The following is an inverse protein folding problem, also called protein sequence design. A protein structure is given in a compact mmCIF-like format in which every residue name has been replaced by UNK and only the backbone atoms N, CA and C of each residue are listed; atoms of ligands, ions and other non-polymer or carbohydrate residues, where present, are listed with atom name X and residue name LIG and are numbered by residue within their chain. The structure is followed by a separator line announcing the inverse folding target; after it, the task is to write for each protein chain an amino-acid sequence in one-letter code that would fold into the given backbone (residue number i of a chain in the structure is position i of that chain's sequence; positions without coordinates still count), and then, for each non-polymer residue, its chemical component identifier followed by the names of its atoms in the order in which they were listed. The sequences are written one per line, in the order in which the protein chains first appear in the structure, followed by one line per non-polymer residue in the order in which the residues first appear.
data_IF_605987651361
#
_entry.id   IF_605987651361
#
_cell.length_a   1.000
_cell.length_b   1.000
_cell.length_c   1.000
_cell.angle_alpha   90.00
_cell.angle_beta   90.00
_cell.angle_gamma   90.00
#
_symmetry.space_group_name_H-M   'P 1'
#
loop_
_entity.id
_entity.type
_entity.pdbx_description
1 polymer ?
#
# COMPACT_ATOMS: atom_id res chain seq x y z
N UNK A 1 27.38 2.05 4.69
CA UNK A 1 26.20 2.53 3.60
C UNK A 1 24.67 2.63 4.56
N UNK A 2 24.41 3.76 5.13
CA UNK A 2 23.44 3.90 5.79
C UNK A 2 22.32 4.26 5.06
N UNK A 3 20.99 2.90 4.46
CA UNK A 3 20.05 3.45 3.43
C UNK A 3 18.90 3.95 4.03
N UNK A 4 18.23 4.76 4.68
CA UNK A 4 17.29 5.58 4.53
C UNK A 4 16.10 4.68 5.37
N UNK A 5 16.88 5.41 6.75
CA UNK A 5 15.27 6.20 7.99
C UNK A 5 14.63 6.92 7.55
N UNK A 6 13.69 6.68 6.11
CA UNK A 6 12.88 7.92 5.73
C UNK A 6 11.87 6.59 6.57
N UNK A 7 11.29 7.93 7.53
CA UNK A 7 9.75 7.58 8.52
C UNK A 7 9.04 7.16 7.70
N UNK A 8 8.14 5.94 7.81
CA UNK A 8 6.86 5.96 6.79
C UNK A 8 6.16 6.69 7.09
N UNK A 9 5.36 7.29 5.22
CA UNK A 9 3.71 7.95 6.11
C UNK A 9 3.16 7.36 6.38
N UNK A 10 2.15 7.70 7.41
CA UNK A 10 0.68 7.38 7.41
C UNK A 10 -0.07 7.95 6.72
N UNK A 11 -1.29 6.96 6.19
CA UNK A 11 -1.82 6.84 5.14
C UNK A 11 -3.47 6.03 4.73
N UNK A 12 -4.31 6.84 4.03
CA UNK A 12 -5.22 5.66 3.50
C UNK A 12 -5.00 4.76 2.85
N UNK A 13 -4.96 3.38 2.56
CA UNK A 13 -5.51 2.23 1.52
C UNK A 13 -6.84 2.28 1.40
N UNK A 14 -6.89 2.49 0.17
CA UNK A 14 -8.38 1.63 -0.19
C UNK A 14 -8.80 1.33 -1.88
N UNK A 15 -9.42 0.55 -2.15
CA UNK A 15 -9.77 0.00 -3.29
C UNK A 15 -11.38 0.27 -3.67
N UNK A 16 -10.69 0.52 -5.48
CA UNK A 16 -12.52 1.48 -6.00
C UNK A 16 -12.41 0.53 -7.25
N UNK A 17 -13.77 -0.34 -6.99
CA UNK A 17 -14.49 -1.23 -8.15
C UNK A 17 -15.09 0.48 -8.81
N UNK A 18 -14.87 0.41 -10.14
CA UNK A 18 -15.58 1.24 -11.27
C UNK A 18 -15.91 0.50 -13.04
N UNK A 19 -16.85 -0.19 -12.86
CA UNK A 19 -17.50 -0.92 -13.83
C UNK A 19 -16.39 -2.43 -13.15
N UNK A 20 -15.48 -2.54 -14.38
CA UNK A 20 -14.78 -3.62 -14.50
C UNK A 20 -13.46 -3.19 -13.99
N UNK A 21 -13.02 -2.14 -13.95
CA UNK A 21 -11.65 -1.14 -13.69
C UNK A 21 -11.59 -1.40 -11.69
N UNK A 22 -10.59 -2.20 -11.19
CA UNK A 22 -10.39 -2.50 -9.84
C UNK A 22 -8.99 -1.21 -9.94
N UNK A 23 -9.15 -0.19 -9.03
CA UNK A 23 -7.91 0.93 -8.36
C UNK A 23 -8.16 0.65 -6.86
N UNK A 24 -6.10 0.55 -6.83
CA UNK A 24 -5.74 0.74 -5.85
C UNK A 24 -5.33 1.99 -5.56
N UNK A 25 -6.11 2.66 -4.29
CA UNK A 25 -5.17 4.34 -3.84
C UNK A 25 -4.76 4.27 -2.20
N UNK A 26 -3.82 4.68 -2.45
CA UNK A 26 -2.98 5.28 -1.24
C UNK A 26 -2.37 6.86 -1.54
N UNK A 27 -3.41 7.39 -0.26
CA UNK A 27 -3.21 8.25 0.01
C UNK A 27 -2.38 9.34 1.61
N UNK A 28 -1.63 9.82 1.91
CA UNK A 28 -1.11 10.67 2.67
C UNK A 28 -2.42 10.86 3.45
N UNK A 29 -1.99 10.61 4.91
CA UNK A 29 -3.47 11.22 6.22
C UNK A 29 -3.26 13.00 6.00
N UNK A 30 -2.13 13.41 5.60
CA UNK A 30 -2.13 14.91 5.62
C UNK A 30 -2.70 15.05 4.46
N UNK A 31 -2.95 14.60 3.29
CA UNK A 31 -3.96 15.34 2.32
C UNK A 31 -5.22 14.88 3.07
N UNK A 32 -5.59 13.72 3.79
CA UNK A 32 -7.22 13.75 3.70
C UNK A 32 -7.67 14.50 5.30
N UNK A 33 -6.58 14.90 6.46
CA UNK A 33 -7.28 15.75 7.48
C UNK A 33 -7.40 17.18 7.33
N UNK A 34 -7.64 17.65 6.06
CA UNK A 34 -7.65 19.28 5.89
C UNK A 34 -6.86 20.25 6.82
N UNK A 35 -6.05 19.87 7.83
CA UNK A 35 -4.88 20.76 8.43
C UNK A 35 -3.90 21.35 7.69
N UNK A 36 -2.78 20.84 6.37
CA UNK A 36 -2.20 21.19 5.75
C UNK A 36 -2.42 22.92 5.32
N UNK A 37 -3.85 23.17 5.59
CA UNK A 37 -4.11 24.66 5.31
C UNK A 37 -4.12 25.31 6.88
N UNK A 38 -3.94 25.29 7.94
CA UNK A 38 -3.53 26.33 8.72
C UNK A 38 -2.33 27.03 9.28
N UNK A 39 -1.12 25.78 9.33
CA UNK A 39 0.28 26.28 10.18
C UNK A 39 1.10 26.60 8.78
N UNK A 40 0.87 26.13 7.82
CA UNK A 40 2.22 26.11 6.68
C UNK A 40 1.54 27.54 5.71
N UNK A 41 0.13 27.37 5.75
CA UNK A 41 -0.32 28.24 4.59
C UNK A 41 -0.76 29.72 5.42
N UNK A 42 -0.82 30.22 6.07
CA UNK A 42 -0.63 31.41 7.16
C UNK A 42 0.87 32.04 7.05
N UNK A 43 2.02 30.85 7.08
CA UNK A 43 3.64 31.43 6.61
C UNK A 43 3.59 31.61 5.41
N UNK A 44 2.70 31.47 4.53
CA UNK A 44 3.13 31.60 3.35
C UNK A 44 2.06 32.82 2.83
N UNK A 45 1.21 33.41 3.26
CA UNK A 45 -0.10 33.96 2.91
C UNK A 45 0.75 35.36 3.73
N UNK A 46 1.52 35.05 4.33
CA UNK A 46 1.84 36.83 4.86
C UNK A 46 3.37 36.99 3.42
N UNK A 47 3.84 36.67 2.53
CA UNK A 47 4.35 36.94 1.52
C UNK A 47 3.63 37.18 0.15
N UNK A 48 2.49 36.36 -0.33
CA UNK A 48 2.20 36.83 -1.66
C UNK A 48 0.78 36.91 -2.03
N UNK A 49 0.35 38.30 -2.17
CA UNK A 49 -1.51 38.37 -2.54
C UNK A 49 -1.35 37.63 -3.91
N UNK A 50 -2.48 36.62 -4.17
CA UNK A 50 -2.79 35.71 -5.15
C UNK A 50 -4.12 36.91 -5.88
N UNK A 51 -3.58 36.43 -7.34
CA UNK A 51 -3.83 37.68 -8.31
C UNK A 51 -5.44 36.33 -8.29
N UNK A 52 -6.10 37.28 -8.89
CA UNK A 52 -7.81 36.91 -9.69
C UNK A 52 -7.53 36.76 -11.20
N UNK A 53 -7.89 35.69 -11.39
CA UNK A 53 -7.98 35.53 -13.37
C UNK A 53 -9.40 35.40 -13.61
N UNK A 54 -9.42 36.30 -15.10
CA UNK A 54 -11.23 35.81 -15.28
C UNK A 54 -10.50 35.41 -17.01
N UNK A 55 -11.53 34.36 -16.99
CA UNK A 55 -11.93 33.71 -18.66
C UNK A 55 -12.89 33.54 -18.72
N UNK A 56 -13.98 34.42 -19.55
CA UNK A 56 -14.99 34.67 -19.88
C UNK A 56 -16.18 34.87 -18.95
N UNK A 57 -15.72 36.06 -18.02
CA UNK A 57 -16.88 36.36 -16.73
C UNK A 57 -16.63 34.99 -15.75
N UNK A 58 -16.00 34.10 -15.74
CA UNK A 58 -15.69 33.11 -14.80
C UNK A 58 -14.74 33.74 -13.88
N UNK A 59 -14.80 33.38 -12.68
CA UNK A 59 -13.65 34.02 -11.32
C UNK A 59 -13.09 32.37 -11.26
N UNK A 60 -11.98 32.25 -11.74
CA UNK A 60 -11.11 31.16 -10.67
C UNK A 60 -9.90 31.73 -10.16
N UNK A 61 -9.82 31.31 -8.80
CA UNK A 61 -8.78 31.65 -8.15
C UNK A 61 -7.99 30.62 -8.65
N UNK A 62 -7.00 31.16 -9.24
CA UNK A 62 -5.45 29.94 -9.61
C UNK A 62 -5.28 30.38 -8.57
N UNK A 63 -4.77 29.01 -7.32
CA UNK A 63 -3.91 29.15 -6.47
C UNK A 63 -2.56 28.60 -7.57
N UNK A 64 -2.06 29.57 -6.86
CA UNK A 64 -0.32 29.77 -7.40
C UNK A 64 0.47 29.02 -6.09
N UNK A 65 -0.21 28.00 -5.07
CA UNK A 65 0.46 26.89 -4.52
C UNK A 65 0.88 25.85 -5.44
N UNK A 66 1.37 25.54 -4.99
CA UNK A 66 1.82 24.14 -5.41
C UNK A 66 0.94 23.05 -4.55
N UNK A 67 0.28 22.36 -5.27
CA UNK A 67 -0.60 21.17 -4.50
C UNK A 67 0.69 20.59 -3.24
N UNK A 68 -0.07 20.53 -2.19
CA UNK A 68 1.32 19.95 -0.93
C UNK A 68 2.37 18.85 -1.75
N UNK A 69 2.97 18.91 -1.26
CA UNK A 69 4.32 18.07 -1.41
C UNK A 69 3.83 16.87 -0.96
N UNK A 70 2.73 16.16 -0.46
CA UNK A 70 2.14 14.79 -0.21
C UNK A 70 2.25 14.30 -1.20
N UNK A 71 1.48 14.76 -2.18
CA UNK A 71 0.93 14.33 -3.36
C UNK A 71 1.59 13.63 -4.19
N UNK A 72 2.88 13.77 -4.17
CA UNK A 72 3.72 13.44 -4.81
C UNK A 72 4.44 11.87 -3.79
N UNK A 73 3.73 11.90 -2.96
CA UNK A 73 3.66 10.29 -2.58
C UNK A 73 2.48 9.34 -2.74
N UNK A 74 0.98 10.66 -3.36
CA UNK A 74 0.38 9.25 -3.71
C UNK A 74 0.03 8.25 -4.41
N UNK A 75 -0.37 7.18 -4.46
CA UNK A 75 -0.29 6.37 -5.08
C UNK A 75 -1.57 5.99 -5.92
N UNK A 76 -1.64 5.94 -7.10
CA UNK A 76 -2.69 5.52 -8.02
C UNK A 76 -2.87 4.66 -8.86
N UNK A 77 -3.36 3.07 -8.69
CA UNK A 77 -3.20 1.55 -9.56
C UNK A 77 -3.85 1.28 -9.74
N UNK A 78 -4.17 0.99 -10.95
CA UNK A 78 -4.91 0.71 -12.17
C UNK A 78 -4.61 -1.51 -11.91
N UNK A 79 -5.29 -1.81 -10.94
CA UNK A 79 -4.93 -3.13 -11.54
C UNK A 79 -4.54 -3.86 -12.47
N UNK A 80 -5.46 -3.65 -13.80
CA UNK A 80 -4.86 -4.33 -14.85
C UNK A 80 -3.61 -3.95 -15.23
N UNK A 81 -2.85 -3.24 -14.59
CA UNK A 81 -1.22 -2.87 -14.91
C UNK A 81 -0.60 -4.26 -13.83
N UNK A 82 -1.04 -4.05 -12.95
CA UNK A 82 -0.28 -5.39 -12.07
C UNK A 82 -0.15 -6.67 -12.64
N UNK A 83 0.81 -7.24 -12.24
CA UNK A 83 1.20 -8.76 -12.88
C UNK A 83 1.75 -9.31 -11.54
N UNK A 84 2.05 -8.86 -10.47
CA UNK A 84 2.55 -9.54 -9.63
C UNK A 84 2.64 -8.62 -8.30
N UNK A 85 2.06 -9.16 -7.11
CA UNK A 85 1.78 -8.90 -5.76
C UNK A 85 3.27 -9.66 -4.71
N UNK A 86 4.23 -8.76 -4.38
CA UNK A 86 4.78 -9.73 -3.37
C UNK A 86 5.11 -9.09 -2.09
N UNK A 87 4.47 -10.02 -1.23
CA UNK A 87 4.23 -9.43 -0.04
C UNK A 87 5.32 -10.36 1.56
N UNK A 88 5.77 -9.60 2.29
CA UNK A 88 6.74 -10.25 3.23
C UNK A 88 6.63 -9.70 4.45
N UNK A 89 6.39 -10.96 5.22
CA UNK A 89 6.59 -11.14 6.46
C UNK A 89 8.34 -10.27 7.55
N UNK A 90 7.95 -9.23 7.73
CA UNK A 90 9.60 -8.92 8.88
C UNK A 90 9.54 -9.05 10.00
N UNK A 91 10.48 -9.70 10.66
CA UNK A 91 10.45 -9.34 11.92
C UNK A 91 9.28 -8.54 13.17
N UNK A 92 8.95 -9.44 13.79
CA UNK A 92 7.40 -8.70 14.57
C UNK A 92 6.46 -9.01 14.20
N UNK A 93 6.15 -9.90 12.97
CA UNK A 93 4.82 -9.72 12.40
C UNK A 93 4.41 -8.05 11.40
N UNK A 94 5.22 -7.46 11.28
CA UNK A 94 4.64 -6.76 10.33
C UNK A 94 4.95 -6.88 9.35
N UNK A 95 4.20 -6.56 8.15
CA UNK A 95 3.84 -7.07 6.77
C UNK A 95 4.12 -5.32 5.57
N UNK A 96 4.97 -5.72 4.66
CA UNK A 96 5.05 -5.59 3.35
C UNK A 96 4.84 -5.91 2.02
N UNK A 97 3.76 -5.22 1.22
CA UNK A 97 3.30 -5.04 -0.05
C UNK A 97 3.92 -4.50 -0.81
N UNK A 98 4.69 -5.32 -2.04
CA UNK A 98 5.02 -4.36 -2.94
C UNK A 98 4.49 -4.86 -4.05
N UNK A 99 3.78 -3.88 -5.19
CA UNK A 99 3.39 -3.81 -6.20
C UNK A 99 4.46 -4.08 -7.56
N UNK A 100 4.01 -5.06 -8.10
CA UNK A 100 5.18 -5.21 -9.41
C UNK A 100 4.02 -4.83 -10.89
N UNK A 101 4.48 -3.91 -11.71
CA UNK A 101 3.75 -3.64 -12.83
C UNK A 101 4.28 -3.95 -13.80
N UNK A 102 3.34 -4.22 -14.73
CA UNK A 102 3.60 -5.13 -16.38
C UNK A 102 5.22 -4.73 -17.14
N UNK A 103 5.46 -3.13 -16.93
CA UNK A 103 6.46 -3.10 -17.99
C UNK A 103 7.58 -3.50 -16.58
N UNK A 104 7.69 -4.03 -15.69
CA UNK A 104 8.58 -4.14 -14.58
C UNK A 104 8.48 -2.78 -13.49
N UNK A 105 8.14 -2.11 -13.40
CA UNK A 105 8.07 -0.91 -12.34
C UNK A 105 7.68 -1.53 -10.99
N UNK A 106 8.73 -1.40 -10.07
CA UNK A 106 8.27 -2.11 -8.80
C UNK A 106 7.96 -0.60 -7.77
N UNK A 107 6.45 -0.91 -7.17
CA UNK A 107 5.86 0.51 -6.24
C UNK A 107 6.42 0.72 -4.98
N UNK A 108 6.73 1.96 -4.55
CA UNK A 108 7.29 1.67 -3.21
C UNK A 108 6.11 0.63 -1.95
N UNK A 109 6.88 0.49 -1.05
CA UNK A 109 6.18 -0.73 -0.22
C UNK A 109 5.25 -0.38 0.47
N UNK A 110 4.09 -1.15 0.71
CA UNK A 110 3.36 -0.42 1.81
C UNK A 110 3.50 -1.16 2.93
N UNK A 111 3.74 -0.70 4.33
CA UNK A 111 3.72 -1.62 5.49
C UNK A 111 2.08 -1.18 5.90
N UNK A 112 1.84 -2.73 6.51
CA UNK A 112 0.75 -2.93 7.42
C UNK A 112 0.81 -3.24 8.50
N UNK A 113 -0.24 -2.32 9.61
CA UNK A 113 0.22 -2.75 10.70
C UNK A 113 -0.11 -4.11 11.02
N UNK A 114 0.34 -4.23 12.29
CA UNK A 114 0.37 -5.76 13.17
C UNK A 114 -1.00 -5.77 13.03
N UNK A 115 -1.03 -7.51 12.70
CA UNK A 115 -2.16 -8.17 12.53
C UNK A 115 -3.07 -8.78 11.52
N UNK A 116 -4.06 -8.75 11.06
CA UNK A 116 -4.59 -9.65 10.01
C UNK A 116 -4.97 -8.62 8.38
N UNK A 117 -4.05 -7.36 8.63
CA UNK A 117 -4.61 -6.51 7.80
C UNK A 117 -4.67 -6.47 6.18
N UNK A 118 -3.15 -7.06 6.48
CA UNK A 118 -2.83 -7.64 5.21
C UNK A 118 -3.59 -8.36 4.19
N UNK A 119 -4.02 -9.87 5.53
CA UNK A 119 -5.25 -10.64 4.42
C UNK A 119 -6.30 -10.71 4.13
N UNK A 120 -6.89 -9.64 5.28
CA UNK A 120 -8.11 -9.04 4.90
C UNK A 120 -8.25 -7.90 3.76
N UNK A 121 -7.07 -7.35 3.05
CA UNK A 121 -6.70 -6.72 2.46
C UNK A 121 -6.75 -7.46 1.16
N UNK A 122 -6.01 -8.51 1.01
CA UNK A 122 -5.80 -9.69 -0.23
C UNK A 122 -7.31 -9.89 0.05
N UNK A 123 -7.97 -10.60 0.79
CA UNK A 123 -9.24 -11.14 0.58
C UNK A 123 -10.00 -10.07 0.05
N UNK A 124 -10.14 -9.14 0.13
CA UNK A 124 -10.98 -7.53 -0.62
C UNK A 124 -10.70 -7.77 -2.09
N UNK A 125 -9.27 -7.80 -2.37
CA UNK A 125 -8.91 -7.43 -3.52
C UNK A 125 -9.02 -8.95 -4.39
N UNK A 126 -8.68 -10.42 -3.41
CA UNK A 126 -9.84 -11.06 -4.62
C UNK A 126 -10.87 -11.21 -5.12
N UNK A 127 -12.07 -10.86 -4.04
CA UNK A 127 -13.44 -10.48 -4.09
C UNK A 127 -13.30 -9.78 -5.46
N UNK A 128 -12.44 -8.00 -5.10
CA UNK A 128 -12.84 -6.63 -6.48
C UNK A 128 -11.84 -7.62 -7.93
N UNK A 129 -11.18 -8.73 -8.16
CA UNK A 129 -11.22 -9.12 -9.15
C UNK A 129 -12.07 -10.02 -9.57
N UNK A 130 -12.49 -10.91 -9.30
CA UNK A 130 -14.17 -11.76 -9.77
C UNK A 130 -14.90 -10.80 -10.38
N UNK A 131 -15.41 -11.55 -11.25
CA UNK A 131 -15.42 -13.06 -12.03
C UNK A 131 -14.18 -12.86 -13.59
N UNK A 132 -13.59 -11.82 -13.05
CA UNK A 132 -12.47 -11.69 -14.42
C UNK A 132 -10.98 -11.84 -14.25
N UNK A 133 -11.10 -12.09 -12.84
CA UNK A 133 -9.71 -12.35 -12.40
C UNK A 133 -9.75 -12.98 -10.80
N UNK A 134 -8.65 -13.88 -11.02
CA UNK A 134 -8.31 -14.33 -9.17
C UNK A 134 -6.79 -13.98 -8.93
N UNK A 135 -6.61 -13.96 -7.49
CA UNK A 135 -4.90 -13.91 -7.04
C UNK A 135 -4.09 -15.09 -7.26
N UNK A 136 -2.89 -15.38 -7.76
CA UNK A 136 -2.52 -17.29 -8.05
C UNK A 136 -1.50 -16.89 -7.33
N UNK A 137 -0.97 -18.00 -6.38
CA UNK A 137 -1.86 -19.21 -6.84
C UNK A 137 -3.11 -18.36 -5.52
N UNK A 138 -4.74 -18.97 -5.22
CA UNK A 138 -5.50 -18.17 -4.35
C UNK A 138 -5.25 -18.56 -2.92
N UNK A 139 -5.81 -17.44 -2.39
CA UNK A 139 -5.97 -17.70 -0.98
C UNK A 139 -6.69 -19.03 -0.06
N UNK A 140 -5.93 -19.33 0.87
CA UNK A 140 -6.27 -21.05 1.52
C UNK A 140 -7.58 -21.11 1.78
N UNK A 141 -8.65 -21.75 1.87
CA UNK A 141 -9.55 -21.44 2.79
C UNK A 141 -9.44 -22.62 4.13
N UNK A 142 -9.65 -21.83 5.11
CA UNK A 142 -9.28 -23.18 6.31
C UNK A 142 -11.03 -22.76 6.97
N UNK A 143 -11.47 -24.43 6.99
CA UNK A 143 -13.04 -24.74 7.01
C UNK A 143 -13.02 -23.86 8.67
N UNK A 144 -14.01 -23.07 8.82
CA UNK A 144 -14.03 -22.21 9.63
C UNK A 144 -13.54 -21.39 10.21
N UNK A 145 -12.87 -20.97 9.74
CA UNK A 145 -12.07 -19.87 10.19
C UNK A 145 -11.55 -18.70 9.12
N UNK A 146 -11.85 -19.11 7.39
CA UNK A 146 -11.96 -17.71 6.77
C UNK A 146 -10.62 -18.22 5.49
N UNK A 147 -10.10 -17.02 4.81
CA UNK A 147 -9.46 -17.28 4.28
C UNK A 147 -8.13 -17.29 5.15
N UNK A 148 -6.92 -17.95 5.14
CA UNK A 148 -5.51 -17.67 5.22
C UNK A 148 -4.27 -17.67 4.45
N UNK A 149 -3.01 -17.76 4.40
CA UNK A 149 -2.12 -17.77 3.86
C UNK A 149 -2.05 -18.89 3.48
N UNK A 150 -1.22 -19.45 2.01
CA UNK A 150 -0.75 -20.54 1.91
C UNK A 150 -0.22 -21.28 3.06
N UNK A 151 0.09 -22.83 2.76
CA UNK A 151 1.16 -23.16 4.05
C UNK A 151 2.43 -23.22 2.98
N UNK A 152 3.59 -22.58 3.10
CA UNK A 152 4.91 -23.23 2.31
C UNK A 152 5.51 -24.17 3.43
N UNK A 153 5.58 -25.06 2.73
CA UNK A 153 6.16 -26.32 3.50
C UNK A 153 7.05 -25.96 3.34
N UNK A 154 7.97 -26.11 4.16
CA UNK A 154 9.68 -25.75 4.99
C UNK A 154 10.31 -27.35 3.85
N UNK A 155 10.71 -26.74 2.72
CA UNK A 155 11.66 -28.14 2.15
C UNK A 155 13.06 -28.17 3.42
N UNK A 156 12.36 -28.86 4.27
CA UNK A 156 13.60 -30.09 4.99
C UNK A 156 14.41 -30.60 3.97
N UNK A 157 15.85 -30.10 3.54
CA UNK A 157 17.16 -30.60 3.39
C UNK A 157 17.58 -31.49 4.36
N UNK A 158 17.20 -32.64 4.60
CA UNK A 158 17.80 -33.33 5.56
C UNK A 158 19.24 -33.19 6.43
N UNK A 159 19.38 -32.92 7.59
CA UNK A 159 20.22 -33.26 8.25
C UNK A 159 19.61 -33.60 9.73
N UNK A 160 20.08 -35.00 10.64
CA UNK A 160 19.82 -34.78 12.01
C UNK A 160 20.94 -34.44 12.61
N UNK A 161 20.59 -33.54 13.54
CA UNK A 161 21.09 -33.87 15.34
C UNK A 161 19.90 -33.38 15.73
N UNK A 162 19.62 -34.05 16.66
CA UNK A 162 18.36 -33.58 17.83
C UNK A 162 19.14 -32.40 18.89
N UNK A 163 18.47 -31.49 18.86
CA UNK A 163 19.31 -29.86 19.80
C UNK A 163 17.81 -29.36 19.91
N UNK A 164 17.37 -29.36 21.08
CA UNK A 164 16.48 -28.67 21.94
C UNK A 164 15.84 -27.47 21.29
N UNK A 165 14.61 -27.63 21.05
CA UNK A 165 13.52 -26.30 20.66
C UNK A 165 13.90 -25.06 21.62
N UNK A 166 14.25 -24.35 21.27
CA UNK A 166 14.70 -22.79 21.88
C UNK A 166 13.91 -22.67 21.26
N UNK A 167 12.32 -21.94 21.95
CA UNK A 167 11.09 -20.71 21.29
C UNK A 167 11.69 -19.49 20.38
N UNK A 168 12.21 -18.97 19.29
CA UNK A 168 12.95 -17.96 19.14
C UNK A 168 13.74 -18.05 17.89
N UNK A 169 13.08 -18.43 16.83
CA UNK A 169 13.51 -17.87 15.38
C UNK A 169 12.73 -17.14 14.20
N UNK A 170 13.04 -15.75 14.32
CA UNK A 170 12.47 -14.98 13.55
C UNK A 170 12.58 -14.63 12.12
N UNK A 171 11.89 -15.74 11.77
CA UNK A 171 11.10 -16.28 9.92
C UNK A 171 10.65 -15.19 9.69
N UNK A 172 10.88 -14.43 8.98
CA UNK A 172 10.29 -13.56 7.34
C UNK A 172 10.06 -14.90 6.73
N UNK A 173 8.59 -14.27 5.97
CA UNK A 173 8.18 -15.11 5.47
C UNK A 173 7.45 -14.21 4.15
N UNK A 174 7.94 -15.29 2.76
CA UNK A 174 7.48 -14.60 1.69
C UNK A 174 6.30 -14.78 0.65
N UNK A 175 5.31 -14.20 -0.22
CA UNK A 175 4.35 -14.54 -0.76
C UNK A 175 4.26 -13.80 -1.77
N UNK A 176 4.39 -14.62 -2.96
CA UNK A 176 4.04 -14.06 -3.93
C UNK A 176 2.66 -14.41 -4.60
N UNK A 177 2.04 -13.07 -5.49
CA UNK A 177 0.71 -13.65 -5.89
C UNK A 177 0.58 -12.90 -7.44
#
# INVERSE_FOLDING_TARGET
EQKDDLEAIPGYLSLHQSADNLTLKWTPNQLMNGTLGDSELEKRYSLHSGKMGSIHGVYFFVSSFPLSVYWDYALIVPLSQIVCIHCHQQPESRWTLVLVSQDGTQRPPLHFPQGGHLLAFLSCLENGLLPRGQLEPPLWSQQGKGKVFPKLRKRNSNKSVDLEEVPGEDTSTDYVF
#
